data_IF_497491521174
#
_entry.id   IF_497491521174
#
_cell.length_a   1.000
_cell.length_b   1.000
_cell.length_c   1.000
_cell.angle_alpha   90.00
_cell.angle_beta   90.00
_cell.angle_gamma   90.00
#
_symmetry.space_group_name_H-M   'P 1'
#
loop_
_entity.id
_entity.type
_entity.pdbx_description
1 polymer ?
#
# COMPACT_ATOMS: atom_id res chain seq x y z
N UNK A 1 9.23 -21.88 -7.93
CA UNK A 1 9.20 -20.00 -7.59
C UNK A 1 9.35 -20.19 -6.08
N UNK A 2 10.52 -19.16 -5.66
CA UNK A 2 11.07 -19.01 -4.23
C UNK A 2 9.85 -18.11 -3.86
N UNK A 3 9.34 -18.16 -3.15
CA UNK A 3 8.30 -17.71 -1.97
C UNK A 3 9.00 -16.97 -0.79
N UNK A 4 9.55 -15.93 -0.65
CA UNK A 4 10.17 -15.30 0.35
C UNK A 4 9.16 -14.07 1.03
N UNK A 5 9.06 -14.25 2.56
CA UNK A 5 7.98 -13.10 3.05
C UNK A 5 8.72 -12.61 4.27
N UNK A 6 8.83 -11.06 3.76
CA UNK A 6 9.41 -10.25 4.90
C UNK A 6 8.07 -9.64 6.01
N UNK A 7 8.52 -9.68 7.39
CA UNK A 7 7.84 -9.05 8.33
C UNK A 7 7.72 -7.17 8.12
N UNK A 8 7.14 -6.41 8.26
CA UNK A 8 7.29 -5.12 8.30
C UNK A 8 6.53 -4.75 9.74
N UNK A 9 7.00 -3.77 10.23
CA UNK A 9 6.45 -2.97 11.98
C UNK A 9 6.05 -1.97 11.41
N UNK A 10 4.80 -1.17 11.74
CA UNK A 10 4.50 0.64 11.26
C UNK A 10 4.44 1.40 12.60
N UNK A 11 5.28 2.07 12.87
CA UNK A 11 5.13 2.77 14.00
C UNK A 11 4.77 4.09 13.81
N UNK A 12 3.21 4.64 14.26
CA UNK A 12 3.09 6.02 13.56
C UNK A 12 3.54 6.82 14.82
N UNK A 13 4.72 7.74 13.94
CA UNK A 13 5.03 8.70 14.69
C UNK A 13 4.34 10.14 15.40
N UNK A 14 3.09 9.97 14.62
CA UNK A 14 2.25 10.72 14.75
C UNK A 14 0.66 10.35 14.38
N UNK A 15 -0.18 11.17 14.95
CA UNK A 15 -1.67 10.78 14.49
C UNK A 15 -2.16 10.47 13.30
N UNK A 16 -1.91 8.86 12.52
CA UNK A 16 -2.45 8.27 11.57
C UNK A 16 -3.67 8.05 10.91
N UNK A 17 -4.00 8.83 10.27
CA UNK A 17 -5.72 8.49 9.36
C UNK A 17 -5.61 7.34 8.11
N UNK A 18 -5.72 6.39 8.07
CA UNK A 18 -5.98 5.62 7.05
C UNK A 18 -7.79 5.99 6.63
N UNK A 19 -8.00 6.67 5.87
CA UNK A 19 -9.41 7.04 5.70
C UNK A 19 -10.12 5.97 4.70
N UNK A 20 -11.49 5.90 4.78
CA UNK A 20 -12.43 5.04 4.43
C UNK A 20 -13.53 5.56 3.23
N UNK A 21 -12.67 6.94 3.04
CA UNK A 21 -14.71 7.80 2.87
C UNK A 21 -15.35 8.47 3.27
N UNK A 22 -16.29 9.02 3.63
CA UNK A 22 -17.40 9.66 4.61
C UNK A 22 -18.27 8.13 4.95
N UNK A 23 -18.25 8.51 6.54
CA UNK A 23 -19.18 7.47 7.42
C UNK A 23 -20.50 7.98 7.50
N UNK A 24 -21.46 6.87 7.54
CA UNK A 24 -22.54 7.49 7.62
C UNK A 24 -23.45 7.63 9.54
N UNK A 25 -22.24 7.03 10.10
CA UNK A 25 -22.56 7.56 11.22
C UNK A 25 -21.73 8.40 11.86
N UNK A 26 -22.11 9.13 13.66
CA UNK A 26 -21.49 9.71 14.25
C UNK A 26 -19.66 10.78 13.83
N UNK A 27 -19.27 9.83 13.26
CA UNK A 27 -18.18 10.41 12.79
C UNK A 27 -17.99 10.12 10.90
N UNK A 28 -17.86 12.10 10.70
CA UNK A 28 -17.97 11.92 9.63
C UNK A 28 -16.55 11.17 8.36
N UNK A 29 -15.34 11.71 8.88
CA UNK A 29 -14.05 10.52 8.44
C UNK A 29 -13.85 9.53 9.15
N UNK A 30 -14.33 8.55 9.01
CA UNK A 30 -14.07 7.51 9.97
C UNK A 30 -12.55 6.37 9.50
N UNK A 31 -11.29 6.31 9.98
CA UNK A 31 -10.51 5.69 9.95
C UNK A 31 -10.56 3.91 9.48
N UNK A 32 -10.32 3.41 8.98
CA UNK A 32 -10.09 1.83 8.53
C UNK A 32 -10.52 0.92 9.66
N UNK A 33 -11.51 0.12 9.35
CA UNK A 33 -11.54 -0.54 10.46
C UNK A 33 -12.18 -1.68 9.76
N UNK A 34 -11.06 -3.13 10.65
CA UNK A 34 -12.15 -4.61 10.16
C UNK A 34 -13.21 -4.55 10.86
N UNK A 35 -14.40 -5.29 9.90
CA UNK A 35 -15.82 -4.94 10.15
C UNK A 35 -16.64 -5.66 11.27
N UNK A 36 -15.73 -6.83 11.56
CA UNK A 36 -16.20 -8.23 12.42
C UNK A 36 -15.54 -7.57 14.09
N UNK A 37 -14.16 -6.88 13.88
CA UNK A 37 -13.55 -7.09 15.08
C UNK A 37 -13.94 -5.24 15.73
N UNK A 38 -13.88 -4.43 14.49
CA UNK A 38 -13.83 -3.11 14.54
C UNK A 38 -12.39 -2.65 15.05
N UNK A 39 -11.24 -3.46 14.74
CA UNK A 39 -9.67 -3.04 15.32
C UNK A 39 -9.81 -2.21 13.63
N UNK A 40 -8.94 -1.10 14.30
CA UNK A 40 -8.03 -0.40 13.57
C UNK A 40 -7.28 -0.93 12.62
N UNK A 41 -7.23 -1.04 11.30
CA UNK A 41 -6.13 -1.55 10.12
C UNK A 41 -5.73 -0.47 9.32
N UNK A 42 -4.77 -0.66 8.47
CA UNK A 42 -4.16 -0.06 7.21
C UNK A 42 -4.48 -0.87 6.31
N UNK A 43 -5.45 -0.69 5.38
CA UNK A 43 -5.06 -1.74 4.20
C UNK A 43 -3.92 -1.46 3.43
N UNK A 44 -3.75 -3.34 2.78
CA UNK A 44 -2.52 -3.42 2.06
C UNK A 44 -2.66 -2.61 0.96
N UNK A 45 -3.65 -2.24 0.00
CA UNK A 45 -3.44 -1.15 -0.95
C UNK A 45 -2.96 0.20 -0.75
N UNK A 46 -3.10 0.65 0.91
CA UNK A 46 -3.14 2.02 0.96
C UNK A 46 -1.55 1.70 1.21
N UNK A 47 -0.80 0.46 1.84
CA UNK A 47 0.86 0.91 2.05
C UNK A 47 1.07 0.34 0.50
N UNK A 48 0.58 -0.12 0.16
CA UNK A 48 1.51 -0.03 -1.81
C UNK A 48 0.90 0.39 -2.29
N UNK A 49 0.50 1.25 -2.38
CA UNK A 49 0.38 2.86 -2.87
C UNK A 49 1.50 3.82 -2.43
N UNK A 50 1.24 3.98 -1.48
CA UNK A 50 2.41 4.73 -0.51
C UNK A 50 3.86 4.34 -0.85
N UNK A 51 4.51 2.91 -0.66
CA UNK A 51 5.55 2.49 -1.36
C UNK A 51 5.60 2.48 -2.27
N UNK A 52 4.46 2.49 -3.46
CA UNK A 52 4.76 2.42 -4.93
C UNK A 52 5.34 4.04 -5.43
N UNK A 53 4.38 4.70 -4.85
CA UNK A 53 5.10 6.69 -4.83
C UNK A 53 6.41 6.51 -4.79
N UNK A 54 6.91 6.20 -3.60
CA UNK A 54 8.13 6.14 -3.10
C UNK A 54 9.58 5.50 -3.89
N UNK A 55 8.77 4.02 -4.41
CA UNK A 55 9.84 3.62 -5.34
C UNK A 55 10.06 4.63 -6.36
N UNK A 56 8.49 5.09 -7.41
CA UNK A 56 8.71 5.81 -8.44
C UNK A 56 9.31 6.92 -8.00
N UNK A 57 9.47 8.44 -7.26
CA UNK A 57 10.31 9.24 -6.82
C UNK A 57 12.14 8.63 -6.43
N UNK A 58 12.27 7.44 -5.99
CA UNK A 58 13.56 6.70 -5.95
C UNK A 58 14.13 6.61 -6.91
N UNK A 59 13.20 6.05 -8.46
CA UNK A 59 13.47 5.62 -9.66
C UNK A 59 13.99 7.28 -10.45
N UNK A 60 13.17 8.06 -9.89
CA UNK A 60 13.63 9.59 -10.60
C UNK A 60 14.90 10.08 -10.07
N UNK A 61 14.76 9.99 -8.62
CA UNK A 61 16.43 10.03 -8.48
C UNK A 61 17.50 8.96 -8.80
N UNK A 62 17.23 7.82 -9.45
CA UNK A 62 18.36 7.16 -9.90
C UNK A 62 18.81 6.02 -9.07
N UNK A 63 18.09 6.18 -7.76
CA UNK A 63 18.46 4.82 -7.04
C UNK A 63 17.70 3.45 -6.74
N UNK A 64 16.49 3.82 -8.00
CA UNK A 64 15.78 2.90 -8.43
C UNK A 64 16.25 2.57 -9.70
N UNK A 65 15.76 1.34 -10.62
CA UNK A 65 15.41 1.38 -11.86
C UNK A 65 14.22 1.02 -12.03
N UNK A 66 14.00 1.38 -13.35
CA UNK A 66 12.43 1.21 -13.74
C UNK A 66 12.11 -0.54 -13.70
N UNK A 67 12.65 -1.42 -13.83
CA UNK A 67 12.68 -2.18 -13.87
C UNK A 67 12.11 -3.25 -12.32
N UNK A 68 12.91 -2.40 -11.45
CA UNK A 68 12.48 -2.84 -10.37
C UNK A 68 10.86 -2.41 -9.37
N UNK A 69 10.90 -1.15 -9.56
CA UNK A 69 9.59 -0.85 -9.67
C UNK A 69 8.38 -1.99 -10.25
N UNK A 70 8.65 -1.50 -11.97
CA UNK A 70 8.08 -2.36 -12.42
C UNK A 70 7.54 -3.81 -11.63
N UNK A 71 8.92 -4.40 -11.60
CA UNK A 71 9.05 -6.05 -11.24
C UNK A 71 8.03 -6.43 -9.63
N UNK A 72 8.37 -4.72 -8.99
CA UNK A 72 7.75 -4.91 -7.75
C UNK A 72 5.72 -4.74 -7.21
N UNK A 73 5.80 -3.36 -8.54
CA UNK A 73 4.35 -2.68 -7.82
C UNK A 73 3.30 -3.24 -9.30
N UNK A 74 3.62 -3.73 -10.76
CA UNK A 74 3.33 -3.84 -11.75
C UNK A 74 3.76 -2.46 -12.53
N UNK A 75 2.76 -2.57 -13.96
CA UNK A 75 2.67 -1.62 -14.38
C UNK A 75 1.95 -0.22 -14.33
N UNK A 76 1.61 0.81 -15.16
CA UNK A 76 0.75 1.62 -14.57
C UNK A 76 -0.66 0.93 -15.30
N UNK A 77 -1.88 1.73 -14.31
CA UNK A 77 -3.13 1.27 -15.04
C UNK A 77 -3.59 1.34 -16.84
N UNK A 78 -2.91 2.04 -17.21
CA UNK A 78 -2.89 1.50 -18.92
C UNK A 78 -2.90 0.49 -19.24
N UNK A 79 -1.64 -0.17 -18.60
CA UNK A 79 -1.26 -1.61 -19.10
C UNK A 79 -1.51 -2.55 -17.51
N UNK A 80 -2.28 -2.35 -17.16
CA UNK A 80 -2.61 -3.28 -15.96
C UNK A 80 -2.73 -4.63 -16.53
N UNK A 81 -3.34 -5.02 -17.59
CA UNK A 81 -3.30 -6.77 -18.41
C UNK A 81 -2.19 -6.99 -18.69
N UNK A 82 -0.95 -6.60 -18.59
CA UNK A 82 0.35 -6.78 -19.26
C UNK A 82 1.03 -7.55 -18.14
N UNK A 83 0.96 -7.21 -17.23
CA UNK A 83 1.92 -8.06 -15.98
C UNK A 83 1.44 -7.64 -14.56
N UNK A 84 2.13 -8.56 -13.45
CA UNK A 84 1.50 -8.17 -12.22
C UNK A 84 2.42 -7.87 -11.68
N UNK A 85 2.68 -7.11 -10.37
CA UNK A 85 3.72 -6.90 -9.42
C UNK A 85 4.21 -7.95 -8.95
N UNK A 86 4.98 -8.52 -8.08
CA UNK A 86 5.73 -9.07 -8.14
C UNK A 86 5.70 -9.17 -5.91
N UNK A 87 5.16 -7.95 -6.14
CA UNK A 87 5.17 -8.24 -3.94
C UNK A 87 3.72 -8.24 -3.61
N UNK A 88 2.75 -8.56 -3.09
CA UNK A 88 2.00 -9.08 -2.05
C UNK A 88 2.21 -8.20 -0.69
N UNK A 89 1.22 -7.46 -0.12
CA UNK A 89 1.24 -6.47 0.66
C UNK A 89 -0.14 -6.88 1.54
N UNK A 90 0.14 -6.99 2.92
CA UNK A 90 -1.09 -7.61 3.51
C UNK A 90 -1.42 -6.06 4.58
N UNK A 91 -2.91 -6.27 5.06
CA UNK A 91 -3.27 -5.30 6.00
C UNK A 91 -2.38 -5.37 7.12
N UNK A 92 -2.29 -4.08 7.76
CA UNK A 92 -1.10 -4.39 8.66
C UNK A 92 -2.34 -3.57 9.98
#
# INVERSE_FOLDING_TARGET
MTQSAKLYFIHATSPLHAGVGTGLDAINLPTARERWTGYPFLPGSSVKGVLREVAERLHESKALTQKEVFGAFGPSTDYAGDARGGLVFSDA
#
